data_IF_863185752294
#
_entry.id   IF_863185752294
#
_cell.length_a   1.000
_cell.length_b   1.000
_cell.length_c   1.000
_cell.angle_alpha   90.00
_cell.angle_beta   90.00
_cell.angle_gamma   90.00
#
_symmetry.space_group_name_H-M   'P 1'
#
loop_
_entity.id
_entity.type
_entity.pdbx_description
1 polymer ?
#
# COMPACT_ATOMS: atom_id res chain seq x y z
N UNK A 1 2.73 -42.58 -9.75
CA UNK A 1 2.74 -42.82 -8.16
C UNK A 1 2.91 -41.07 -8.05
N UNK A 2 2.20 -40.52 -8.15
CA UNK A 2 2.26 -38.82 -7.63
C UNK A 2 1.70 -39.32 -6.45
N UNK A 3 2.41 -38.46 -5.36
CA UNK A 3 1.59 -38.49 -4.45
C UNK A 3 1.21 -36.88 -3.95
N UNK A 4 -0.06 -36.97 -3.82
CA UNK A 4 -1.23 -36.15 -3.67
C UNK A 4 -0.53 -35.52 -2.06
N UNK A 5 -0.30 -34.02 -2.64
CA UNK A 5 -0.51 -33.42 -1.06
C UNK A 5 -1.79 -32.71 -0.93
N UNK A 6 -2.72 -33.26 -0.58
CA UNK A 6 -3.75 -33.12 0.29
C UNK A 6 -3.84 -32.06 1.43
N UNK A 7 -3.45 -30.15 0.83
CA UNK A 7 -3.44 -28.99 1.76
C UNK A 7 -5.21 -29.27 1.65
N UNK A 8 -5.56 -29.16 3.47
CA UNK A 8 -6.90 -28.93 3.94
C UNK A 8 -6.74 -27.77 4.11
N UNK A 9 -7.53 -26.67 2.95
CA UNK A 9 -8.26 -25.54 3.00
C UNK A 9 -9.45 -25.38 3.84
N UNK A 10 -9.49 -24.58 5.11
CA UNK A 10 -10.77 -24.45 5.30
C UNK A 10 -11.17 -23.25 4.96
N UNK A 11 -12.25 -23.11 4.27
CA UNK A 11 -13.20 -22.56 3.33
C UNK A 11 -14.09 -21.82 4.14
N UNK A 12 -13.61 -20.43 4.11
CA UNK A 12 -15.26 -19.40 4.66
C UNK A 12 -15.50 -18.32 3.14
N UNK A 13 -15.31 -18.65 2.08
CA UNK A 13 -16.00 -17.22 1.67
C UNK A 13 -16.95 -18.31 0.56
N UNK A 14 -18.80 -18.50 1.25
CA UNK A 14 -19.54 -18.78 0.67
C UNK A 14 -19.31 -20.40 -0.42
N UNK A 15 -19.52 -21.74 0.38
CA UNK A 15 -20.93 -22.05 0.06
C UNK A 15 -20.61 -22.77 -1.62
N UNK A 16 -19.39 -23.23 -2.21
CA UNK A 16 -19.43 -24.06 -3.32
C UNK A 16 -18.35 -24.90 -3.30
N UNK A 17 -18.59 -26.03 -2.34
CA UNK A 17 -17.79 -27.50 -2.41
C UNK A 17 -18.20 -28.69 -3.51
N UNK A 18 -17.39 -28.47 -4.16
CA UNK A 18 -17.66 -29.16 -5.78
C UNK A 18 -17.82 -28.23 -7.42
N UNK A 19 -16.12 -27.38 -7.69
CA UNK A 19 -16.05 -27.83 -8.41
C UNK A 19 -14.32 -28.16 -8.29
N UNK A 20 -13.98 -29.40 -8.81
CA UNK A 20 -12.73 -30.12 -9.11
C UNK A 20 -11.77 -28.58 -10.29
N UNK A 21 -10.66 -29.27 -9.92
CA UNK A 21 -9.58 -28.26 -10.35
C UNK A 21 -9.35 -29.30 -11.99
N UNK A 22 -10.39 -28.94 -13.04
CA UNK A 22 -9.66 -28.90 -14.19
C UNK A 22 -10.13 -27.46 -15.04
N UNK A 23 -9.49 -26.63 -15.23
CA UNK A 23 -9.07 -25.91 -15.83
C UNK A 23 -8.53 -26.43 -16.70
N UNK A 24 -8.96 -26.99 -18.49
CA UNK A 24 -8.12 -26.93 -19.43
C UNK A 24 -6.74 -26.32 -19.26
N UNK A 25 -5.45 -26.91 -19.45
CA UNK A 25 -3.92 -27.04 -19.98
C UNK A 25 -4.12 -25.94 -20.91
N UNK A 26 -4.57 -24.54 -21.13
CA UNK A 26 -4.64 -23.47 -22.50
C UNK A 26 -3.24 -23.03 -21.79
N UNK A 27 -2.16 -22.76 -23.01
CA UNK A 27 -1.02 -21.99 -22.78
C UNK A 27 -1.09 -20.44 -23.06
N UNK A 28 -2.29 -19.93 -22.63
CA UNK A 28 -2.60 -18.59 -22.09
C UNK A 28 -2.20 -18.13 -20.66
N UNK A 29 -2.66 -19.43 -19.44
CA UNK A 29 -2.60 -19.50 -18.43
C UNK A 29 -1.02 -18.81 -17.51
N UNK A 30 0.06 -18.15 -18.22
CA UNK A 30 1.18 -18.65 -18.18
C UNK A 30 1.73 -17.33 -16.36
N UNK A 31 1.32 -17.01 -16.12
CA UNK A 31 1.59 -15.89 -15.07
C UNK A 31 0.58 -15.88 -13.92
N UNK A 32 -0.42 -16.61 -14.16
CA UNK A 32 -1.31 -16.88 -12.94
C UNK A 32 -0.95 -18.70 -12.74
N UNK A 33 -0.42 -19.60 -13.22
CA UNK A 33 -0.01 -20.45 -13.24
C UNK A 33 1.74 -20.38 -12.06
N UNK A 34 1.81 -19.53 -12.80
CA UNK A 34 3.24 -19.01 -11.94
C UNK A 34 2.94 -18.86 -10.60
N UNK A 35 1.91 -17.87 -10.33
CA UNK A 35 1.81 -17.60 -9.24
C UNK A 35 0.43 -18.47 -8.11
N UNK A 36 0.75 -19.76 -8.76
CA UNK A 36 -0.38 -20.76 -7.79
C UNK A 36 0.77 -22.53 -7.94
N UNK A 37 1.78 -22.41 -8.67
CA UNK A 37 2.96 -22.79 -8.06
C UNK A 37 3.84 -22.54 -7.39
N UNK A 38 4.14 -21.10 -7.13
CA UNK A 38 5.12 -20.24 -6.64
C UNK A 38 6.52 -20.22 -7.37
N UNK A 39 6.58 -20.71 -8.43
CA UNK A 39 7.79 -20.95 -9.42
C UNK A 39 8.23 -19.14 -9.67
N UNK A 40 9.14 -18.72 -9.24
CA UNK A 40 9.75 -17.39 -9.62
C UNK A 40 10.51 -17.29 -10.67
N UNK A 41 11.48 -18.82 -10.54
CA UNK A 41 11.97 -18.60 -11.92
C UNK A 41 11.19 -18.62 -13.65
N UNK A 42 10.17 -19.23 -13.13
CA UNK A 42 9.62 -19.61 -14.61
C UNK A 42 8.60 -18.24 -14.95
N UNK A 43 8.30 -17.78 -14.35
CA UNK A 43 7.79 -16.67 -14.04
C UNK A 43 8.63 -15.39 -14.41
N UNK A 44 9.78 -15.38 -13.59
CA UNK A 44 10.78 -14.12 -14.22
C UNK A 44 11.15 -14.51 -15.53
N UNK A 45 11.73 -16.06 -15.88
CA UNK A 45 11.81 -16.10 -17.63
C UNK A 45 10.80 -16.15 -18.35
N UNK A 46 9.85 -15.89 -17.70
CA UNK A 46 8.35 -15.68 -18.90
C UNK A 46 8.27 -14.12 -18.96
N UNK A 47 8.68 -13.38 -17.96
CA UNK A 47 8.42 -11.78 -18.33
C UNK A 47 10.16 -11.29 -18.57
N UNK A 48 10.89 -12.02 -18.47
CA UNK A 48 11.79 -11.25 -19.42
C UNK A 48 11.87 -11.56 -20.81
N UNK A 49 11.48 -13.09 -21.00
CA UNK A 49 11.30 -13.65 -22.53
C UNK A 49 10.10 -12.30 -23.16
N UNK A 50 9.14 -11.81 -22.68
CA UNK A 50 8.40 -10.75 -23.27
C UNK A 50 8.81 -9.30 -23.50
N UNK A 51 9.88 -8.71 -22.50
CA UNK A 51 10.07 -7.70 -22.57
C UNK A 51 11.01 -7.16 -23.77
N UNK A 52 11.27 -8.34 -24.94
CA UNK A 52 11.93 -7.73 -25.74
C UNK A 52 11.09 -7.86 -26.86
N UNK A 53 10.16 -8.18 -27.19
CA UNK A 53 8.81 -8.18 -27.81
C UNK A 53 8.07 -6.64 -27.30
N UNK A 54 8.79 -5.30 -28.09
CA UNK A 54 7.93 -4.15 -27.95
C UNK A 54 6.16 -4.22 -28.47
N UNK A 55 5.53 -4.39 -27.45
CA UNK A 55 4.46 -4.18 -27.29
C UNK A 55 3.72 -3.81 -26.14
N UNK A 56 2.23 -3.15 -26.57
CA UNK A 56 1.67 -2.72 -25.43
C UNK A 56 0.51 -3.68 -24.76
N UNK A 57 0.88 -4.98 -25.10
CA UNK A 57 0.33 -6.01 -24.31
C UNK A 57 0.36 -6.38 -22.98
N UNK A 58 2.15 -5.76 -21.73
CA UNK A 58 1.86 -6.37 -20.88
C UNK A 58 1.27 -6.06 -19.96
N UNK A 59 0.12 -4.92 -19.67
CA UNK A 59 -1.18 -4.45 -18.82
C UNK A 59 -2.14 -5.94 -18.67
N UNK A 60 -2.21 -6.23 -19.68
CA UNK A 60 -3.78 -7.31 -20.06
C UNK A 60 -3.12 -8.68 -19.53
N UNK A 61 -2.02 -9.30 -19.25
CA UNK A 61 -0.96 -10.13 -19.10
C UNK A 61 -1.44 -10.29 -17.70
N UNK A 62 -1.40 -9.40 -16.35
CA UNK A 62 -1.93 -9.17 -15.15
C UNK A 62 -3.20 -9.39 -14.72
N UNK A 63 -4.12 -8.55 -16.06
CA UNK A 63 -5.30 -8.86 -15.91
C UNK A 63 -6.03 -9.51 -16.12
N UNK A 64 -5.71 -11.26 -16.53
CA UNK A 64 -6.01 -12.40 -16.87
C UNK A 64 -7.01 -12.56 -15.07
N UNK A 65 -8.31 -12.94 -15.19
CA UNK A 65 -8.77 -13.37 -13.70
C UNK A 65 -9.35 -14.48 -14.09
N UNK A 66 -9.17 -15.56 -12.81
CA UNK A 66 -10.32 -16.39 -12.85
C UNK A 66 -11.60 -16.18 -13.01
N UNK A 67 -12.13 -17.90 -12.78
CA UNK A 67 -13.60 -17.64 -12.98
C UNK A 67 -14.47 -17.01 -11.49
N UNK A 68 -13.37 -16.33 -10.42
CA UNK A 68 -13.75 -15.35 -9.33
C UNK A 68 -13.82 -14.69 -9.10
N UNK A 69 -12.81 -13.89 -10.47
CA UNK A 69 -12.15 -12.54 -10.65
C UNK A 69 -10.95 -12.43 -10.33
N UNK A 70 -10.25 -13.30 -9.82
CA UNK A 70 -9.16 -12.95 -8.96
C UNK A 70 -7.85 -13.53 -9.98
N UNK A 71 -7.01 -12.27 -10.11
CA UNK A 71 -5.88 -12.41 -10.80
C UNK A 71 -4.33 -12.66 -10.49
N UNK A 72 -3.41 -12.86 -11.18
CA UNK A 72 -2.08 -13.47 -10.27
C UNK A 72 -1.66 -12.81 -9.06
N UNK A 73 -1.69 -11.77 -8.77
CA UNK A 73 -1.53 -11.06 -7.74
C UNK A 73 -2.58 -11.29 -6.44
N UNK A 74 -3.55 -11.23 -6.64
CA UNK A 74 -4.23 -11.79 -5.93
C UNK A 74 -4.34 -13.49 -5.29
N UNK A 75 -3.89 -14.30 -6.62
CA UNK A 75 -3.94 -15.36 -5.64
C UNK A 75 -2.18 -15.43 -5.15
N UNK A 76 -1.43 -14.84 -5.45
CA UNK A 76 0.03 -14.62 -5.05
C UNK A 76 -0.39 -14.18 -3.84
N UNK A 77 -0.95 -13.08 -3.19
CA UNK A 77 -1.45 -12.62 -1.66
C UNK A 77 -2.08 -13.91 -1.18
N UNK A 78 -2.97 -14.44 -1.82
CA UNK A 78 -3.79 -15.09 -1.32
C UNK A 78 -3.07 -16.14 -0.28
N UNK A 79 -2.07 -17.01 -1.58
CA UNK A 79 -0.83 -17.53 -0.80
C UNK A 79 0.39 -17.39 0.01
N UNK A 80 0.33 -16.15 -0.21
CA UNK A 80 1.79 -15.96 1.02
C UNK A 80 2.64 -15.31 0.29
N UNK A 81 2.54 -15.73 -1.06
CA UNK A 81 4.35 -15.36 -1.97
C UNK A 81 4.94 -14.33 -2.22
N UNK A 82 5.50 -13.91 -1.28
CA UNK A 82 5.98 -12.26 -1.42
C UNK A 82 7.11 -12.13 -2.77
N UNK A 83 7.46 -13.36 -2.82
CA UNK A 83 8.78 -13.51 -3.78
C UNK A 83 7.84 -12.64 -5.46
N UNK A 84 6.84 -13.73 -5.69
CA UNK A 84 5.60 -13.62 -6.80
C UNK A 84 5.28 -12.31 -7.01
N UNK A 85 4.90 -11.67 -5.65
CA UNK A 85 4.23 -10.21 -5.42
C UNK A 85 5.44 -8.99 -5.96
N UNK A 86 6.48 -8.97 -5.63
CA UNK A 86 7.77 -8.49 -5.95
C UNK A 86 7.93 -8.40 -7.65
N UNK A 87 8.10 -9.49 -8.11
CA UNK A 87 8.25 -9.32 -9.36
C UNK A 87 6.69 -8.96 -10.55
N UNK A 88 5.68 -9.57 -9.96
CA UNK A 88 4.57 -8.88 -10.35
C UNK A 88 4.41 -7.37 -10.37
N UNK A 89 4.65 -7.04 -9.44
CA UNK A 89 4.81 -5.17 -9.29
C UNK A 89 5.40 -4.91 -9.90
N UNK A 90 6.99 -5.67 -10.19
CA UNK A 90 8.34 -5.23 -10.87
C UNK A 90 7.88 -4.62 -12.26
N UNK A 91 7.49 -5.64 -12.44
CA UNK A 91 6.73 -5.86 -13.92
C UNK A 91 5.41 -4.79 -14.60
N UNK A 92 4.88 -4.56 -13.30
CA UNK A 92 4.03 -3.16 -13.98
C UNK A 92 2.31 -3.71 -13.95
N UNK A 93 2.52 -5.36 -12.69
CA UNK A 93 1.13 -5.39 -12.01
C UNK A 93 0.75 -4.17 -10.64
N UNK A 94 -0.29 -3.80 -11.04
CA UNK A 94 -0.93 -2.82 -9.94
C UNK A 94 -1.13 -3.53 -8.48
N UNK A 95 -0.47 -2.66 -7.63
CA UNK A 95 -0.67 -3.06 -5.82
C UNK A 95 -2.21 -3.18 -5.37
N UNK A 96 -2.14 -1.98 -6.42
CA UNK A 96 -3.87 -1.49 -5.36
C UNK A 96 -5.11 -2.13 -6.55
N UNK A 97 -4.83 -3.03 -7.04
CA UNK A 97 -6.25 -3.84 -8.02
C UNK A 97 -7.12 -3.81 -6.81
N UNK A 98 -8.77 -3.69 -7.34
CA UNK A 98 -9.93 -4.50 -6.66
C UNK A 98 -10.06 -5.42 -7.48
N UNK A 99 -10.80 -6.14 -6.64
CA UNK A 99 -11.83 -7.49 -7.11
C UNK A 99 -13.41 -6.66 -7.02
N UNK A 100 -14.06 -7.12 -7.91
CA UNK A 100 -15.48 -7.36 -7.73
C UNK A 100 -16.10 -6.83 -6.95
N UNK A 101 -15.47 -7.26 -5.45
CA UNK A 101 -16.01 -6.88 -3.97
C UNK A 101 -15.19 -5.83 -3.44
N UNK A 102 -14.77 -5.47 -4.11
CA UNK A 102 -13.66 -3.94 -3.32
C UNK A 102 -12.31 -4.80 -2.81
N UNK A 103 -12.45 -5.95 -2.59
CA UNK A 103 -11.44 -6.36 -1.87
C UNK A 103 -9.63 -6.08 -2.96
N UNK A 104 -8.95 -5.56 -2.14
CA UNK A 104 -7.10 -4.98 -2.89
C UNK A 104 -6.35 -6.50 -2.15
N UNK A 105 -5.58 -6.57 -2.73
CA UNK A 105 -4.36 -7.54 -2.59
C UNK A 105 -3.87 -7.61 -1.14
N UNK A 106 -3.63 -6.38 -0.24
CA UNK A 106 -3.48 -6.11 1.02
C UNK A 106 -4.37 -6.76 1.35
N UNK A 107 -5.72 -6.59 1.60
CA UNK A 107 -6.56 -7.29 2.36
C UNK A 107 -6.67 -8.97 2.50
N UNK A 108 -6.44 -9.56 1.67
CA UNK A 108 -5.82 -10.26 0.86
C UNK A 108 -5.11 -11.15 1.87
N UNK A 109 -3.82 -10.59 1.75
CA UNK A 109 -2.39 -10.95 2.86
C UNK A 109 -2.88 -10.83 3.77
N UNK A 110 -3.86 -10.18 4.40
CA UNK A 110 -4.17 -9.66 5.55
C UNK A 110 -4.92 -10.20 5.98
N UNK A 111 -6.28 -10.77 5.78
CA UNK A 111 -7.15 -12.09 5.69
C UNK A 111 -7.06 -13.23 6.27
N UNK A 112 -5.24 -14.01 5.58
CA UNK A 112 -4.64 -14.88 5.77
C UNK A 112 -3.34 -14.90 6.40
N UNK A 113 -3.17 -13.93 6.64
CA UNK A 113 -2.30 -13.59 7.90
C UNK A 113 -1.10 -13.64 7.32
N UNK A 114 -0.12 -13.87 6.05
CA UNK A 114 0.82 -13.66 5.54
C UNK A 114 1.77 -11.95 5.71
N UNK A 115 2.04 -12.73 7.05
CA UNK A 115 2.58 -11.13 7.41
C UNK A 115 3.98 -10.30 6.43
N UNK A 116 4.91 -11.30 5.88
CA UNK A 116 5.81 -11.19 4.52
C UNK A 116 4.87 -10.32 3.66
N UNK A 117 4.27 -10.98 3.40
CA UNK A 117 3.11 -10.19 1.93
C UNK A 117 3.00 -9.00 2.02
N UNK A 118 2.44 -8.66 3.81
CA UNK A 118 1.37 -7.79 3.64
C UNK A 118 3.20 -6.60 3.74
N UNK A 119 4.20 -7.28 4.76
CA UNK A 119 4.89 -6.09 4.68
C UNK A 119 5.79 -5.60 2.69
N UNK A 120 5.37 -6.77 2.28
CA UNK A 120 6.01 -6.28 0.73
C UNK A 120 5.27 -5.66 0.19
N UNK A 121 3.72 -5.90 0.41
CA UNK A 121 2.75 -4.80 -0.18
C UNK A 121 2.88 -3.10 -0.23
N UNK A 122 2.94 -3.23 1.24
CA UNK A 122 3.14 -2.26 1.90
C UNK A 122 4.17 -1.08 1.62
N UNK A 123 5.81 -2.17 1.34
CA UNK A 123 6.44 -1.02 0.97
C UNK A 123 6.51 -0.66 -0.63
N UNK A 124 5.56 -1.58 -1.33
CA UNK A 124 5.38 -1.54 -3.07
C UNK A 124 4.07 -0.36 -3.06
N UNK A 125 3.89 0.38 -2.05
CA UNK A 125 2.77 1.17 -1.83
C UNK A 125 1.13 0.87 -1.84
N UNK A 126 1.23 -0.41 -1.39
CA UNK A 126 -0.29 -0.13 -1.16
C UNK A 126 -0.90 0.59 0.02
N UNK A 127 -2.31 1.30 -0.71
CA UNK A 127 -3.31 2.21 0.31
C UNK A 127 -3.44 1.07 1.55
N UNK A 128 -3.72 1.52 2.94
CA UNK A 128 -3.51 1.24 3.91
C UNK A 128 -5.00 1.61 3.94
N UNK A 129 -5.74 2.95 3.46
CA UNK A 129 -7.08 2.94 4.00
C UNK A 129 -7.90 2.69 3.10
N UNK A 130 -7.77 2.13 2.06
CA UNK A 130 -8.91 1.63 1.05
C UNK A 130 -10.13 0.70 1.96
N UNK A 131 -11.36 0.64 1.45
CA UNK A 131 -12.04 -0.16 2.02
C UNK A 131 -12.42 -1.31 1.26
N UNK A 132 -12.43 -2.72 1.62
CA UNK A 132 -13.75 -3.47 0.99
C UNK A 132 -15.00 -3.34 0.68
N UNK A 133 -15.89 -3.85 0.22
CA UNK A 133 -17.22 -4.26 0.05
C UNK A 133 -18.13 -4.24 1.77
N UNK A 134 -17.48 -4.65 2.56
CA UNK A 134 -18.03 -4.26 4.39
C UNK A 134 -17.45 -3.57 5.00
N UNK A 135 -17.40 -2.33 4.22
CA UNK A 135 -16.42 -1.33 4.59
C UNK A 135 -15.50 -1.50 5.87
N UNK A 136 -14.40 -2.94 5.20
CA UNK A 136 -13.19 -2.93 6.21
C UNK A 136 -12.07 -2.47 5.50
N UNK A 137 -10.98 -1.98 6.38
CA UNK A 137 -9.69 -1.81 5.97
C UNK A 137 -9.31 -3.00 6.00
N UNK A 138 -7.84 -3.50 5.51
CA UNK A 138 -6.94 -4.45 5.66
C UNK A 138 -6.54 -4.70 7.19
N UNK A 139 -6.16 -3.40 7.72
CA UNK A 139 -5.85 -3.83 8.98
C UNK A 139 -7.68 -4.52 9.87
N UNK A 140 -8.84 -4.01 9.59
CA UNK A 140 -9.60 -4.36 10.22
C UNK A 140 -9.93 -6.20 10.21
N UNK A 141 -9.50 -6.40 8.73
CA UNK A 141 -9.85 -7.63 8.36
C UNK A 141 -9.09 -8.59 8.81
N UNK A 142 -7.78 -8.01 9.03
CA UNK A 142 -6.51 -8.81 9.93
C UNK A 142 -7.05 -9.48 11.54
N UNK A 143 -7.54 -7.93 12.21
CA UNK A 143 -8.81 -8.10 13.18
C UNK A 143 -9.05 -8.95 13.56
N UNK A 144 -10.62 -9.10 12.53
CA UNK A 144 -11.68 -10.12 12.43
C UNK A 144 -11.08 -11.60 12.57
N UNK A 145 -10.22 -11.79 11.36
CA UNK A 145 -9.69 -12.64 11.67
C UNK A 145 -8.35 -13.61 12.76
N UNK A 146 -8.17 -12.24 13.67
CA UNK A 146 -7.50 -12.64 14.61
C UNK A 146 -5.95 -13.09 14.15
N UNK A 147 -5.38 -11.97 12.97
CA UNK A 147 -4.17 -11.97 12.50
C UNK A 147 -3.51 -11.06 13.33
N UNK A 148 -3.08 -11.22 14.40
CA UNK A 148 -2.24 -10.02 15.19
C UNK A 148 -1.07 -9.63 14.84
N UNK A 149 -0.18 -10.09 14.25
CA UNK A 149 1.58 -9.36 13.82
C UNK A 149 0.77 -9.16 12.28
N UNK A 150 -0.43 -8.98 11.62
CA UNK A 150 -0.45 -8.58 10.59
C UNK A 150 -1.45 -7.04 10.88
N UNK A 151 -2.03 -6.72 12.21
CA UNK A 151 -2.77 -6.02 13.18
C UNK A 151 -1.27 -4.87 13.52
N UNK A 152 -0.49 -5.88 14.33
CA UNK A 152 0.81 -5.02 14.50
C UNK A 152 0.98 -3.93 13.77
N UNK A 153 1.44 -5.22 12.50
CA UNK A 153 2.43 -4.26 11.55
C UNK A 153 1.54 -3.22 10.76
N UNK A 154 0.30 -3.34 10.54
CA UNK A 154 -0.25 -2.52 9.57
C UNK A 154 -0.95 -1.09 10.89
N UNK A 155 -1.08 -1.83 11.45
CA UNK A 155 -1.23 0.01 13.10
C UNK A 155 0.31 0.66 13.06
N UNK A 156 1.62 -0.10 12.95
CA UNK A 156 2.92 0.67 12.96
C UNK A 156 2.70 1.42 11.31
N UNK A 157 2.58 0.52 10.33
CA UNK A 157 2.44 1.19 8.85
C UNK A 157 1.52 2.44 8.94
N UNK A 158 0.54 2.75 9.21
CA UNK A 158 -0.25 3.84 9.39
C UNK A 158 0.33 4.76 10.08
N UNK A 159 0.46 4.50 11.13
CA UNK A 159 1.28 5.69 12.20
C UNK A 159 2.57 6.24 11.43
N UNK A 160 3.26 5.84 10.27
CA UNK A 160 4.40 5.79 9.76
C UNK A 160 3.78 7.07 8.49
N UNK A 161 2.81 6.29 7.65
CA UNK A 161 2.39 6.76 6.35
C UNK A 161 1.35 8.73 7.02
N UNK A 162 0.55 8.20 8.49
CA UNK A 162 0.00 9.62 8.86
C UNK A 162 1.38 10.99 9.00
N UNK A 163 2.30 10.49 9.50
CA UNK A 163 3.09 11.43 9.96
C UNK A 163 3.79 11.98 8.35
N UNK A 164 4.02 11.00 7.15
CA UNK A 164 4.80 11.27 6.14
C UNK A 164 3.30 11.88 5.08
N UNK A 165 2.35 11.96 5.40
CA UNK A 165 1.28 12.63 5.13
C UNK A 165 1.11 14.03 5.38
N UNK A 166 1.23 14.47 6.78
CA UNK A 166 1.48 15.62 7.38
C UNK A 166 2.37 16.59 6.90
N UNK A 167 3.76 15.91 6.94
CA UNK A 167 5.19 16.64 6.03
C UNK A 167 4.75 16.83 4.96
N UNK A 168 4.38 16.21 4.25
CA UNK A 168 3.85 16.65 2.64
C UNK A 168 2.54 17.75 2.73
N UNK A 169 1.66 17.28 3.36
CA UNK A 169 0.02 18.46 3.49
C UNK A 169 1.34 19.77 3.75
N UNK A 170 1.90 19.90 5.09
CA UNK A 170 2.61 21.16 5.33
C UNK A 170 3.71 21.71 4.03
N UNK A 171 4.37 20.86 3.44
CA UNK A 171 5.16 21.06 2.41
C UNK A 171 4.16 21.74 1.29
N UNK A 172 3.19 21.03 1.01
CA UNK A 172 2.41 21.70 0.02
C UNK A 172 1.89 23.09 0.04
N UNK A 173 1.25 23.20 1.41
CA UNK A 173 0.82 24.48 1.83
C UNK A 173 1.69 25.94 2.15
N UNK A 174 3.18 25.10 1.75
CA UNK A 174 4.06 26.04 1.31
C UNK A 174 4.51 26.24 0.48
N UNK A 175 4.36 25.28 -0.89
CA UNK A 175 4.75 25.52 -2.33
C UNK A 175 4.11 26.78 -2.92
N UNK A 176 3.22 27.33 -1.94
CA UNK A 176 2.65 28.70 -3.01
C UNK A 176 3.10 29.21 -2.32
N UNK A 177 4.17 30.46 -3.54
CA UNK A 177 4.99 31.20 -3.08
C UNK A 177 4.70 32.70 -2.29
N UNK A 178 3.09 32.76 -2.57
CA UNK A 178 2.32 33.90 -1.87
C UNK A 178 2.10 33.66 -0.42
N UNK A 179 2.12 32.56 0.16
CA UNK A 179 2.32 31.85 1.22
C UNK A 179 3.68 32.14 2.51
N UNK A 180 4.90 32.07 1.40
CA UNK A 180 6.09 32.19 1.70
C UNK A 180 6.33 33.77 1.36
N UNK A 181 6.31 34.80 1.12
CA UNK A 181 5.89 36.09 1.09
C UNK A 181 5.56 36.81 2.72
N UNK A 182 4.84 35.84 3.42
CA UNK A 182 4.75 36.40 4.69
C UNK A 182 5.55 36.00 5.59
N UNK A 183 6.06 35.27 5.21
CA UNK A 183 7.34 34.32 6.72
C UNK A 183 8.58 35.46 6.48
N UNK A 184 9.51 35.21 7.60
CA UNK A 184 10.62 35.92 7.47
C UNK A 184 11.83 34.87 6.96
N UNK A 185 12.96 34.93 6.61
CA UNK A 185 14.13 34.09 6.09
C UNK A 185 14.09 33.20 7.14
N UNK A 186 14.27 33.10 8.28
CA UNK A 186 14.40 32.41 9.70
C UNK A 186 13.47 31.45 9.77
N UNK A 187 11.85 32.20 9.92
CA UNK A 187 10.74 30.91 9.76
C UNK A 187 10.57 29.98 8.91
N UNK A 188 11.24 30.84 7.50
CA UNK A 188 11.14 29.85 6.07
C UNK A 188 12.07 28.37 6.40
N UNK A 189 13.50 28.93 7.35
CA UNK A 189 14.32 27.94 7.32
C UNK A 189 13.65 26.93 8.79
N UNK A 190 13.49 27.26 9.44
CA UNK A 190 13.19 26.77 11.12
C UNK A 190 11.90 25.54 10.16
N UNK A 191 10.89 26.03 9.20
CA UNK A 191 10.16 25.12 8.54
C UNK A 191 10.69 24.06 7.38
N UNK A 192 11.24 24.68 6.76
CA UNK A 192 11.87 23.44 5.43
C UNK A 192 12.99 22.46 6.92
N UNK A 193 14.16 23.48 7.43
CA UNK A 193 14.82 22.15 8.09
C UNK A 193 13.96 20.79 9.20
N UNK A 194 12.88 21.66 9.73
CA UNK A 194 12.25 20.85 10.64
C UNK A 194 11.55 19.43 9.74
N UNK A 195 10.76 19.82 8.72
CA UNK A 195 10.48 18.83 7.76
C UNK A 195 11.23 18.28 7.15
N UNK A 196 12.59 18.66 6.80
CA UNK A 196 13.56 17.77 6.06
C UNK A 196 14.31 16.61 7.56
N UNK A 197 14.36 17.00 8.61
CA UNK A 197 14.70 16.84 9.80
C UNK A 197 13.54 15.17 10.31
N UNK A 198 12.07 15.27 10.18
CA UNK A 198 10.78 14.43 10.37
C UNK A 198 11.43 13.09 9.24
N UNK A 199 11.48 14.07 7.98
CA UNK A 199 11.56 13.24 6.55
C UNK A 199 13.08 11.66 6.85
N UNK A 200 13.94 12.69 7.26
CA UNK A 200 15.47 11.89 7.74
C UNK A 200 15.03 11.18 8.97
N UNK A 201 14.18 11.74 10.20
CA UNK A 201 14.14 10.64 11.24
C UNK A 201 13.14 9.34 10.82
N UNK A 202 12.56 9.72 9.71
CA UNK A 202 11.39 7.98 9.26
C UNK A 202 12.60 7.02 8.48
N UNK A 203 13.35 7.64 8.00
CA UNK A 203 13.81 6.84 6.55
C UNK A 203 14.93 6.77 7.79
N UNK A 204 15.68 6.82 9.00
CA UNK A 204 16.83 6.46 9.29
C UNK A 204 16.39 5.98 11.17
N UNK A 205 15.51 6.09 11.46
CA UNK A 205 15.08 5.52 12.78
C UNK A 205 15.24 3.81 12.90
N UNK A 206 15.98 3.43 13.56
CA UNK A 206 15.78 1.90 13.72
C UNK A 206 14.67 1.86 14.48
N UNK A 207 13.59 0.93 14.17
CA UNK A 207 12.47 0.31 14.94
C UNK A 207 12.22 1.00 15.37
N UNK A 208 11.32 2.06 14.99
CA UNK A 208 10.55 3.10 15.66
C UNK A 208 9.13 2.35 16.11
N UNK A 209 8.90 2.95 17.17
CA UNK A 209 7.44 2.33 17.86
C UNK A 209 6.37 3.13 17.24
N UNK A 210 5.12 2.78 17.41
CA UNK A 210 3.98 3.82 17.18
C UNK A 210 3.82 4.99 17.67
N UNK A 211 4.12 4.93 19.59
CA UNK A 211 4.14 6.27 19.97
C UNK A 211 5.70 7.15 19.30
N UNK A 212 6.79 6.83 18.64
CA UNK A 212 7.53 7.63 18.03
C UNK A 212 7.40 8.24 16.63
N UNK A 213 6.67 7.71 16.63
CA UNK A 213 5.96 8.19 15.62
C UNK A 213 4.59 9.88 15.80
N UNK A 214 3.81 9.36 17.17
CA UNK A 214 3.43 9.88 17.04
C UNK A 214 3.42 11.41 18.03
N UNK A 215 4.67 11.17 18.31
CA UNK A 215 5.38 11.81 19.15
C UNK A 215 6.34 13.34 17.96
N UNK A 216 6.84 12.47 17.00
CA UNK A 216 7.62 13.19 16.04
C UNK A 216 6.33 13.86 15.31
N UNK A 217 5.23 13.55 15.39
CA UNK A 217 4.33 14.05 14.79
C UNK A 217 3.43 15.41 15.34
N UNK A 218 3.31 15.28 16.92
CA UNK A 218 3.06 16.11 17.79
C UNK A 218 3.85 17.34 17.61
N UNK A 219 5.50 17.06 17.93
CA UNK A 219 6.61 17.52 17.73
C UNK A 219 6.47 18.87 16.75
N UNK A 220 6.26 18.02 15.81
CA UNK A 220 6.66 18.78 14.32
C UNK A 220 5.09 19.57 14.16
N UNK A 221 4.16 19.94 14.89
CA UNK A 221 2.76 20.33 15.17
C UNK A 221 2.70 21.42 15.84
N UNK A 222 4.07 21.57 17.49
CA UNK A 222 3.98 22.33 18.13
C UNK A 222 5.03 23.04 17.56
N UNK A 223 6.09 23.38 16.75
CA UNK A 223 6.83 23.69 16.00
C UNK A 223 6.33 24.36 14.62
N UNK A 224 5.68 24.01 14.27
CA UNK A 224 4.33 24.74 12.97
C UNK A 224 3.31 25.04 13.48
N UNK A 225 2.52 24.81 14.17
CA UNK A 225 1.49 25.96 15.03
C UNK A 225 1.54 27.16 14.80
N UNK A 226 2.65 27.35 15.65
CA UNK A 226 2.84 29.59 15.50
C UNK A 226 2.78 29.88 14.07
N UNK A 227 3.54 29.27 13.20
CA UNK A 227 4.14 29.43 11.82
C UNK A 227 2.72 29.62 10.97
N UNK A 228 2.10 28.81 10.89
CA UNK A 228 0.53 28.43 10.46
C UNK A 228 -0.50 29.07 11.01
N UNK A 229 -0.69 29.59 12.19
CA UNK A 229 -1.40 31.07 12.76
C UNK A 229 -0.76 32.45 12.09
N UNK A 230 0.45 32.57 11.69
CA UNK A 230 0.90 33.65 11.62
C UNK A 230 0.41 33.37 10.22
N UNK A 231 0.08 32.81 9.37
CA UNK A 231 0.09 32.49 7.74
C UNK A 231 -1.61 33.04 7.73
N UNK A 232 -2.54 32.69 8.96
CA UNK A 232 -4.10 32.72 9.18
C UNK A 232 -4.45 33.85 9.09
N UNK A 233 -3.42 34.74 10.60
CA UNK A 233 -3.80 36.18 10.60
C UNK A 233 -4.02 37.32 10.04
N UNK A 234 -2.90 36.90 9.39
CA UNK A 234 -2.79 37.90 8.01
C UNK A 234 -3.47 38.01 7.01
N UNK A 235 -4.07 36.68 6.57
CA UNK A 235 -5.52 36.54 5.81
C UNK A 235 -6.89 37.39 5.94
N UNK A 236 -6.92 37.44 6.95
CA UNK A 236 -8.27 38.09 7.43
C UNK A 236 -7.78 39.75 7.52
N UNK A 237 -6.86 39.77 7.59
CA UNK A 237 -6.23 41.33 7.71
C UNK A 237 -6.12 42.11 6.75
N UNK A 238 -5.78 41.50 5.55
CA UNK A 238 -5.63 41.56 4.19
C UNK A 238 -7.80 41.91 3.85
N UNK A 239 -7.87 41.21 3.87
CA UNK A 239 -9.57 41.09 3.54
C UNK A 239 -10.81 42.26 4.61
N UNK A 240 -10.01 42.63 5.42
CA UNK A 240 -10.99 43.98 6.19
C UNK A 240 -10.36 45.49 5.44
N UNK A 241 -8.83 45.49 5.28
CA UNK A 241 -8.69 46.86 4.64
C UNK A 241 -9.15 46.83 2.54
N UNK A 242 -9.82 45.86 2.44
CA UNK A 242 -10.68 46.24 0.99
C UNK A 242 -11.93 46.76 1.45
N UNK A 243 -12.66 46.67 2.38
CA UNK A 243 -14.21 46.74 2.90
C UNK A 243 -14.22 48.51 3.28
N UNK A 244 -13.36 49.09 3.66
CA UNK A 244 -12.85 50.62 4.29
C UNK A 244 -12.73 51.10 2.95
#
# INVERSE_FOLDING_TARGET
MLTCITFQIELDISGTAHSFLTMELNAANTVFNCSLQGDVEALQKLLECKTDSNQAGMQDLFQEKDEIGRNALFVSCMLGRCNIVRELVKHGASVNERTARGYHPLHCAALWGHIDTVKTLVELGANLKEINFRGETAKEVACRYSKTTCVEYLSWAEAKQDLQEYITQVRETFSDDKALGKLNKEEKNIFMSSCTAKTDWIQNAKNPSIQDFTEQKNHLEDILSPLLAKLAVQSEATSKTRKS
#
